data_IF_319652662553
#
_entry.id   IF_319652662553
#
_cell.length_a   1.000
_cell.length_b   1.000
_cell.length_c   1.000
_cell.angle_alpha   90.00
_cell.angle_beta   90.00
_cell.angle_gamma   90.00
#
_symmetry.space_group_name_H-M   'P 1'
#
loop_
_entity.id
_entity.type
_entity.pdbx_description
1 polymer ?
#
# COMPACT_ATOMS: atom_id res chain seq x y z
N UNK A 1 -11.14 -9.12 29.56
CA UNK A 1 -12.08 -8.50 28.66
C UNK A 1 -11.71 -9.00 27.34
N UNK A 2 -12.24 -9.84 26.63
CA UNK A 2 -11.58 -10.35 25.30
C UNK A 2 -12.48 -9.85 23.81
N UNK A 3 -11.68 -8.42 24.02
CA UNK A 3 -12.58 -8.21 22.89
C UNK A 3 -12.62 -9.05 21.45
N UNK A 4 -14.26 -9.19 21.14
CA UNK A 4 -14.61 -9.75 20.60
C UNK A 4 -14.50 -9.73 18.69
N UNK A 5 -12.90 -9.38 18.64
CA UNK A 5 -12.70 -8.67 17.01
C UNK A 5 -12.98 -9.91 15.89
N UNK A 6 -13.92 -11.00 16.19
CA UNK A 6 -14.41 -11.89 15.12
C UNK A 6 -14.63 -12.02 14.05
N UNK A 7 -15.68 -10.73 14.01
CA UNK A 7 -16.38 -10.16 12.88
C UNK A 7 -15.67 -9.03 12.22
N UNK A 8 -14.37 -8.46 12.51
CA UNK A 8 -13.87 -7.59 11.27
C UNK A 8 -13.06 -7.78 10.44
N UNK A 9 -12.04 -8.89 11.03
CA UNK A 9 -11.29 -9.50 10.32
C UNK A 9 -11.65 -10.38 9.83
N UNK A 10 -12.96 -10.34 8.92
CA UNK A 10 -13.04 -11.51 7.06
C UNK A 10 -12.06 -11.03 6.39
N UNK A 11 -12.11 -11.96 5.55
CA UNK A 11 -11.23 -11.68 4.15
C UNK A 11 -11.37 -10.63 3.31
N UNK A 12 -12.47 -10.51 3.21
CA UNK A 12 -13.14 -9.13 2.29
C UNK A 12 -12.97 -8.56 2.41
N UNK A 13 -13.07 -7.60 3.94
CA UNK A 13 -12.23 -6.22 4.53
C UNK A 13 -11.01 -6.39 4.53
N UNK A 14 -10.30 -7.07 4.79
CA UNK A 14 -8.50 -7.33 4.32
C UNK A 14 -8.45 -6.92 3.31
N UNK A 15 -8.82 -7.40 1.90
CA UNK A 15 -8.68 -7.15 0.62
C UNK A 15 -9.02 -5.73 0.40
N UNK A 16 -10.64 -5.43 0.62
CA UNK A 16 -10.84 -4.16 0.57
C UNK A 16 -9.99 -2.90 1.21
N UNK A 17 -9.55 -2.94 2.18
CA UNK A 17 -8.33 -2.17 2.92
C UNK A 17 -7.19 -2.13 2.15
N UNK A 18 -6.69 -3.74 1.55
CA UNK A 18 -5.78 -3.13 1.13
C UNK A 18 -6.02 -2.27 -0.52
N UNK A 19 -6.65 -2.94 -1.06
CA UNK A 19 -7.56 -2.05 -2.10
C UNK A 19 -7.09 -0.51 -2.42
N UNK A 20 -7.64 -0.45 -0.87
CA UNK A 20 -8.41 1.21 -1.01
C UNK A 20 -7.12 2.12 -0.90
N UNK A 21 -6.05 1.03 0.00
CA UNK A 21 -4.58 1.74 0.31
C UNK A 21 -3.96 1.80 -1.04
N UNK A 22 -3.85 0.66 -1.61
CA UNK A 22 -3.27 0.95 -3.10
C UNK A 22 -3.26 2.11 -4.20
N UNK A 23 -5.06 2.18 -4.10
CA UNK A 23 -5.89 3.13 -4.87
C UNK A 23 -5.27 4.73 -4.75
N UNK A 24 -5.03 4.69 -3.07
CA UNK A 24 -4.53 6.34 -2.53
C UNK A 24 -3.01 6.26 -2.97
N UNK A 25 -2.25 5.38 -2.60
CA UNK A 25 -0.53 4.80 -3.11
C UNK A 25 -0.70 5.33 -4.73
N UNK A 26 -1.17 5.03 -5.44
CA UNK A 26 -1.72 5.35 -7.02
C UNK A 26 -1.82 6.27 -7.18
N UNK A 27 -3.38 7.39 -6.59
CA UNK A 27 -3.85 8.25 -7.03
C UNK A 27 -3.00 9.74 -6.02
N UNK A 28 -2.14 9.63 -4.82
CA UNK A 28 -2.10 10.75 -4.04
C UNK A 28 -0.42 11.21 -5.37
N UNK A 29 -0.24 12.18 -5.82
CA UNK A 29 0.62 12.73 -6.48
C UNK A 29 2.25 12.72 -5.84
N UNK A 30 3.44 12.39 -6.38
CA UNK A 30 4.14 12.88 -5.63
C UNK A 30 4.88 14.41 -5.79
N UNK A 31 5.11 14.80 -4.54
CA UNK A 31 5.62 16.23 -3.87
C UNK A 31 6.48 15.95 -3.37
N UNK A 32 7.59 16.61 -3.83
CA UNK A 32 8.89 16.58 -3.73
C UNK A 32 9.54 18.34 -3.27
N UNK A 33 10.30 18.94 -2.61
CA UNK A 33 11.35 19.81 -2.13
C UNK A 33 12.17 20.00 -2.86
N UNK A 34 12.91 20.46 -4.23
CA UNK A 34 13.81 20.65 -4.79
C UNK A 34 14.94 21.21 -4.14
N UNK A 35 16.27 21.37 -4.19
CA UNK A 35 17.50 22.02 -3.43
C UNK A 35 16.98 23.20 -3.45
N UNK A 36 17.10 24.49 -2.91
CA UNK A 36 16.82 25.70 -3.21
C UNK A 36 15.88 26.21 -3.90
N UNK A 37 14.60 25.69 -3.38
CA UNK A 37 13.01 26.27 -3.74
C UNK A 37 12.34 26.21 -2.48
N UNK A 38 11.68 26.72 -2.44
CA UNK A 38 10.57 27.14 -1.66
C UNK A 38 9.32 26.65 -1.95
N UNK A 39 8.81 26.69 -2.76
CA UNK A 39 7.86 25.89 -2.74
C UNK A 39 7.52 24.26 -3.21
N UNK A 40 6.53 23.98 -3.11
CA UNK A 40 6.39 22.29 -3.19
C UNK A 40 6.42 22.05 -4.79
N UNK A 41 7.47 21.24 -5.43
CA UNK A 41 7.33 20.84 -6.48
C UNK A 41 6.67 19.73 -7.21
N UNK A 42 4.98 19.36 -7.68
CA UNK A 42 4.32 18.62 -7.91
C UNK A 42 4.14 17.98 -9.18
N UNK A 43 5.07 16.47 -9.49
CA UNK A 43 5.29 15.76 -10.33
C UNK A 43 4.48 14.71 -11.02
N UNK A 44 2.95 15.21 -10.79
CA UNK A 44 2.03 14.20 -10.99
C UNK A 44 2.01 12.72 -10.11
N UNK A 45 1.17 11.84 -10.70
CA UNK A 45 0.85 10.81 -9.75
C UNK A 45 1.68 9.65 -10.33
N UNK A 46 1.72 8.74 -9.55
CA UNK A 46 2.85 7.72 -9.95
C UNK A 46 2.05 6.77 -11.45
N UNK A 47 0.78 7.12 -11.99
CA UNK A 47 0.77 6.85 -13.13
C UNK A 47 0.56 7.64 -14.38
N UNK A 48 0.13 9.04 -14.20
CA UNK A 48 0.56 10.04 -14.36
C UNK A 48 1.47 11.01 -14.56
N UNK A 49 2.31 11.23 -14.99
CA UNK A 49 3.81 12.47 -14.95
C UNK A 49 3.22 13.82 -15.13
N UNK A 50 3.12 14.37 -14.36
CA UNK A 50 2.45 16.07 -14.95
C UNK A 50 3.61 17.14 -14.47
N UNK A 51 4.59 17.68 -15.33
CA UNK A 51 5.64 18.34 -14.73
C UNK A 51 5.06 19.56 -14.73
N UNK A 52 3.91 19.50 -13.77
CA UNK A 52 3.12 21.56 -13.45
C UNK A 52 4.62 22.60 -12.92
N UNK A 53 5.09 23.87 -13.57
CA UNK A 53 5.99 24.49 -13.15
C UNK A 53 7.37 24.28 -13.50
N UNK A 54 7.70 23.30 -14.06
CA UNK A 54 8.55 23.37 -14.63
C UNK A 54 8.89 23.54 -16.30
N UNK A 55 7.76 24.82 -16.95
CA UNK A 55 7.63 24.78 -18.67
C UNK A 55 8.39 26.05 -18.49
N UNK A 56 9.58 26.45 -17.76
CA UNK A 56 10.60 27.91 -18.08
C UNK A 56 11.97 27.76 -18.45
N UNK A 57 12.12 28.67 -19.36
CA UNK A 57 13.31 28.38 -19.88
C UNK A 57 14.72 28.11 -19.74
N UNK A 58 14.48 28.96 -18.19
CA UNK A 58 15.45 29.01 -17.39
C UNK A 58 15.76 28.05 -16.62
N UNK A 59 15.09 26.74 -16.44
CA UNK A 59 14.97 25.30 -15.35
C UNK A 59 15.07 24.40 -16.54
N UNK A 60 15.42 24.27 -17.31
CA UNK A 60 15.95 23.25 -18.55
C UNK A 60 17.18 23.06 -17.97
N UNK A 61 17.89 23.85 -17.19
CA UNK A 61 19.30 22.98 -16.88
C UNK A 61 19.02 21.97 -15.31
N UNK A 62 17.76 21.76 -15.39
CA UNK A 62 17.87 21.12 -13.47
C UNK A 62 16.38 20.24 -14.10
N UNK A 63 16.13 20.08 -15.04
CA UNK A 63 15.21 19.34 -16.08
C UNK A 63 15.47 17.65 -15.47
N UNK A 64 16.93 17.02 -16.03
CA UNK A 64 17.31 15.70 -15.16
C UNK A 64 17.27 15.56 -14.18
N UNK A 65 17.35 16.75 -13.63
CA UNK A 65 17.67 16.50 -11.52
C UNK A 65 16.06 16.40 -11.31
N UNK A 66 14.90 17.07 -11.79
CA UNK A 66 13.58 17.13 -11.63
C UNK A 66 13.49 15.96 -11.87
N UNK A 67 13.30 15.21 -13.48
CA UNK A 67 12.91 13.77 -13.28
C UNK A 67 13.30 12.97 -12.92
N UNK A 68 14.88 13.14 -12.57
CA UNK A 68 15.27 11.97 -11.58
C UNK A 68 14.63 11.55 -9.97
N UNK A 69 14.79 13.09 -9.65
CA UNK A 69 13.31 12.89 -8.20
C UNK A 69 11.98 12.35 -8.20
N UNK A 70 11.97 12.74 -9.37
CA UNK A 70 10.28 12.26 -10.13
C UNK A 70 10.29 10.74 -9.91
N UNK A 71 11.31 10.34 -10.78
CA UNK A 71 11.32 8.85 -11.00
C UNK A 71 12.23 7.93 -9.96
N UNK A 72 12.58 8.76 -8.85
CA UNK A 72 12.54 8.41 -7.05
C UNK A 72 11.34 8.05 -6.63
N UNK A 73 10.73 9.31 -6.73
CA UNK A 73 9.79 8.99 -5.76
C UNK A 73 8.46 8.56 -6.27
N UNK A 74 8.87 7.85 -7.44
CA UNK A 74 7.30 6.78 -8.65
C UNK A 74 7.81 5.43 -8.34
N UNK A 75 9.60 5.31 -8.37
CA UNK A 75 9.32 3.47 -7.91
C UNK A 75 9.37 3.63 -5.98
N UNK A 76 9.64 4.30 -5.85
CA UNK A 76 9.47 4.10 -4.12
C UNK A 76 7.93 3.99 -3.78
N UNK A 77 7.08 4.58 -4.30
CA UNK A 77 5.55 4.49 -4.46
C UNK A 77 5.04 3.16 -4.71
N UNK A 78 5.67 2.80 -6.06
CA UNK A 78 5.48 1.34 -6.53
C UNK A 78 5.87 0.28 -5.80
N UNK A 79 7.13 0.16 -4.98
CA UNK A 79 7.66 -0.20 -4.17
C UNK A 79 6.74 -0.50 -2.84
N UNK A 80 5.99 0.56 -2.83
CA UNK A 80 5.03 0.51 -1.15
C UNK A 80 3.85 -0.47 -2.04
N UNK A 81 3.34 -0.28 -3.26
CA UNK A 81 2.25 -0.99 -3.65
C UNK A 81 2.07 -2.15 -3.70
N UNK A 82 3.50 -2.69 -4.14
CA UNK A 82 4.13 -4.08 -4.06
C UNK A 82 4.26 -4.83 -2.55
N UNK A 83 4.76 -4.39 -1.61
CA UNK A 83 4.63 -3.93 -0.17
C UNK A 83 3.50 -4.38 0.48
N UNK A 84 2.56 -3.74 -0.14
CA UNK A 84 0.90 -3.76 0.49
C UNK A 84 0.41 -4.76 0.12
N UNK A 85 0.59 -5.07 -1.33
CA UNK A 85 -0.26 -6.10 -2.01
C UNK A 85 0.54 -7.89 -1.53
N UNK A 86 1.88 -7.62 -1.10
CA UNK A 86 2.27 -9.13 -0.54
C UNK A 86 1.87 -9.17 0.37
N UNK A 87 1.68 -8.06 1.76
CA UNK A 87 1.03 -8.27 2.86
C UNK A 87 0.06 -8.29 2.82
N UNK A 88 -0.92 -7.67 1.93
CA UNK A 88 -2.43 -8.10 2.06
C UNK A 88 -3.20 -9.55 1.82
N UNK A 89 -2.38 -10.18 1.02
CA UNK A 89 -2.34 -11.54 0.43
C UNK A 89 -1.96 -12.57 1.23
N UNK A 90 -1.25 -12.34 2.13
CA UNK A 90 -0.37 -13.13 2.80
C UNK A 90 -1.43 -13.02 4.50
N UNK A 91 -1.86 -12.22 4.59
CA UNK A 91 -2.78 -11.92 5.66
C UNK A 91 -3.96 -12.68 5.15
N UNK A 92 -4.76 -12.80 3.78
CA UNK A 92 -6.07 -13.17 3.33
C UNK A 92 -5.61 -14.35 3.58
N UNK A 93 -4.54 -14.79 2.97
CA UNK A 93 -4.46 -16.29 2.91
C UNK A 93 -3.74 -16.93 4.37
N UNK A 94 -3.46 -16.64 5.30
CA UNK A 94 -3.35 -17.03 6.91
C UNK A 94 -5.02 -17.26 7.21
N UNK A 95 -5.77 -16.15 7.29
CA UNK A 95 -7.40 -16.02 7.42
C UNK A 95 -7.34 -16.89 6.75
N UNK A 96 -7.50 -17.59 5.80
CA UNK A 96 -8.44 -18.58 4.89
C UNK A 96 -7.73 -19.97 5.29
N UNK A 97 -6.37 -20.09 5.41
CA UNK A 97 -5.95 -21.86 6.02
C UNK A 97 -5.83 -21.35 7.27
N UNK A 98 -5.98 -20.49 7.94
CA UNK A 98 -6.29 -20.81 9.58
C UNK A 98 -7.14 -21.87 9.96
N UNK A 99 -6.29 -23.40 10.51
CA UNK A 99 -7.36 -24.00 10.35
C UNK A 99 -8.32 -23.80 11.90
N UNK A 100 -9.24 -24.27 11.61
CA UNK A 100 -10.62 -23.72 12.63
C UNK A 100 -10.20 -24.52 14.04
N UNK A 101 -10.15 -24.09 14.88
CA UNK A 101 -9.41 -24.23 16.16
C UNK A 101 -10.85 -25.60 16.44
N UNK A 102 -11.65 -25.51 16.00
CA UNK A 102 -13.10 -26.30 16.05
C UNK A 102 -12.99 -27.43 16.04
N UNK A 103 -12.01 -27.88 14.69
CA UNK A 103 -11.83 -29.82 14.66
C UNK A 103 -10.95 -30.31 15.43
N UNK A 104 -9.82 -29.60 16.61
CA UNK A 104 -9.42 -30.03 18.00
C UNK A 104 -10.33 -30.37 18.86
N UNK A 105 -11.37 -29.68 18.89
CA UNK A 105 -12.23 -29.66 19.68
C UNK A 105 -13.43 -30.85 19.41
N UNK A 106 -13.95 -31.19 18.45
CA UNK A 106 -14.50 -32.34 17.93
C UNK A 106 -13.78 -34.04 18.56
N UNK A 107 -12.05 -33.80 18.25
CA UNK A 107 -11.64 -34.81 18.18
C UNK A 107 -11.22 -35.56 20.06
N UNK A 108 -11.43 -34.12 20.70
CA UNK A 108 -11.29 -34.27 22.30
C UNK A 108 -12.70 -34.54 22.90
N UNK A 109 -13.70 -34.15 22.17
CA UNK A 109 -15.12 -35.32 22.86
C UNK A 109 -14.77 -36.90 22.29
N UNK A 110 -14.31 -36.88 21.34
CA UNK A 110 -14.71 -38.48 20.58
C UNK A 110 -14.01 -39.17 21.93
N UNK A 111 -12.50 -38.56 21.72
CA UNK A 111 -11.66 -39.00 22.77
C UNK A 111 -11.86 -39.37 24.43
N UNK A 112 -12.89 -38.52 24.79
CA UNK A 112 -13.53 -38.20 26.35
C UNK A 112 -14.44 -39.40 26.27
N UNK A 113 -15.60 -39.90 25.38
CA UNK A 113 -16.26 -41.11 25.51
C UNK A 113 -15.62 -42.95 25.10
N UNK A 114 -14.50 -42.95 25.13
CA UNK A 114 -13.98 -44.24 24.89
C UNK A 114 -13.70 -44.86 26.22
#
# INVERSE_FOLDING_TARGET
MVIKVRGWFTPLRIGLAGTVLVALLLLVPISFRAPGDHEMTDCGSPLAFDPRGYNHASERRYWDDFVRNCMIGRTTRLAQVLGVLAVTSLLVTFTLVRPSSRRATAAADDAEHS
#
